data_IF_275561863069
#
_entry.id   IF_275561863069
#
_cell.length_a   1.000
_cell.length_b   1.000
_cell.length_c   1.000
_cell.angle_alpha   90.00
_cell.angle_beta   90.00
_cell.angle_gamma   90.00
#
_symmetry.space_group_name_H-M   'P 1'
#
loop_
_entity.id
_entity.type
_entity.pdbx_description
1 polymer ?
#
# COMPACT_ATOMS: atom_id res chain seq x y z
N UNK A 1 5.32 13.85 20.60
CA UNK A 1 4.79 13.69 19.18
C UNK A 1 2.62 14.12 18.91
N UNK A 2 2.41 13.84 20.49
CA UNK A 2 0.86 13.35 20.52
C UNK A 2 0.22 14.81 21.40
N UNK A 3 1.25 15.90 21.16
CA UNK A 3 0.80 17.35 21.75
C UNK A 3 0.95 18.51 20.45
N UNK A 4 1.52 18.02 19.29
CA UNK A 4 1.63 19.00 18.48
C UNK A 4 0.12 18.90 17.58
N UNK A 5 -0.38 20.13 16.91
CA UNK A 5 -1.33 20.03 16.13
C UNK A 5 -1.27 19.64 14.95
N UNK A 6 -2.51 19.04 14.19
CA UNK A 6 -1.80 18.79 12.70
C UNK A 6 -1.18 19.86 11.79
N UNK A 7 -1.28 21.00 12.06
CA UNK A 7 -0.48 22.08 11.40
C UNK A 7 0.66 22.45 11.68
N UNK A 8 0.99 22.04 12.62
CA UNK A 8 2.79 21.86 13.11
C UNK A 8 3.37 20.38 12.60
N UNK A 9 2.75 19.67 11.59
CA UNK A 9 3.60 18.39 11.30
C UNK A 9 4.07 18.89 9.43
N UNK A 10 5.08 17.94 9.50
CA UNK A 10 5.48 18.02 8.17
C UNK A 10 5.17 16.52 7.62
N UNK A 11 4.31 16.75 6.83
CA UNK A 11 3.49 15.06 6.33
C UNK A 11 4.00 14.68 4.92
N UNK A 12 4.69 13.60 5.03
CA UNK A 12 5.39 12.56 3.59
C UNK A 12 3.65 11.84 3.41
N UNK A 13 3.40 11.99 2.18
CA UNK A 13 2.96 11.24 1.17
C UNK A 13 3.77 10.04 1.05
N UNK A 14 3.21 8.88 0.70
CA UNK A 14 3.98 7.99 0.70
C UNK A 14 3.29 6.70 -0.50
N UNK A 15 3.37 6.55 -1.62
CA UNK A 15 2.88 5.48 -1.73
C UNK A 15 3.91 4.14 -1.67
N UNK A 16 3.45 3.06 -0.84
CA UNK A 16 4.28 2.23 -0.38
C UNK A 16 5.20 1.15 -1.28
N UNK A 17 4.35 0.85 -2.48
CA UNK A 17 4.52 0.48 -3.45
C UNK A 17 6.08 0.69 -4.39
N UNK A 18 5.77 2.23 -4.29
CA UNK A 18 6.98 2.98 -4.93
C UNK A 18 8.15 3.50 -4.04
N UNK A 19 8.45 3.57 -2.87
CA UNK A 19 9.15 3.81 -1.64
C UNK A 19 10.39 2.99 -1.64
N UNK A 20 9.93 1.69 -0.86
CA UNK A 20 11.28 0.64 -0.88
C UNK A 20 10.74 -0.54 -0.66
N UNK A 21 11.92 -1.54 -0.89
CA UNK A 21 11.29 -3.25 -1.30
C UNK A 21 11.64 -3.72 0.04
N UNK A 22 11.86 -4.19 0.91
CA UNK A 22 12.70 -4.47 1.85
C UNK A 22 12.34 -6.34 2.23
N UNK A 23 11.25 -6.70 1.70
CA UNK A 23 11.05 -7.78 1.67
C UNK A 23 10.93 -8.50 -0.01
N UNK A 24 11.51 -9.15 -1.24
CA UNK A 24 11.40 -9.27 -2.39
C UNK A 24 10.85 -10.47 -2.17
N UNK A 25 10.04 -11.36 -1.27
CA UNK A 25 8.89 -12.81 -0.80
C UNK A 25 7.58 -12.34 -1.26
N UNK A 26 7.46 -11.39 -0.52
CA UNK A 26 5.73 -10.64 -1.03
C UNK A 26 5.91 -9.69 -2.04
N UNK A 27 6.81 -9.42 -3.19
CA UNK A 27 6.58 -9.00 -4.37
C UNK A 27 5.56 -9.56 -5.43
N UNK A 28 4.98 -10.68 -5.13
CA UNK A 28 3.90 -11.41 -5.68
C UNK A 28 2.65 -11.62 -4.68
N UNK A 29 2.48 -11.03 -3.92
CA UNK A 29 1.48 -11.25 -2.82
C UNK A 29 1.21 -12.56 -2.34
N UNK A 30 2.22 -13.64 -2.16
CA UNK A 30 2.11 -14.75 -2.36
C UNK A 30 1.44 -15.48 -3.54
N UNK A 31 0.66 -14.72 -4.63
CA UNK A 31 0.49 -15.74 -5.99
C UNK A 31 1.46 -16.18 -6.66
N UNK A 32 1.07 -16.92 -7.47
CA UNK A 32 1.84 -17.43 -8.47
C UNK A 32 1.01 -17.39 -9.91
N UNK A 33 2.00 -17.19 -11.21
CA UNK A 33 2.11 -16.84 -12.31
C UNK A 33 2.85 -15.69 -12.82
N UNK A 34 1.88 -15.20 -13.82
CA UNK A 34 2.49 -13.82 -14.70
C UNK A 34 2.32 -12.42 -13.81
N UNK A 35 2.94 -11.52 -14.20
CA UNK A 35 1.90 -10.29 -14.01
C UNK A 35 0.40 -10.14 -13.66
N UNK A 36 -0.14 -10.36 -14.72
CA UNK A 36 -2.07 -10.48 -14.95
C UNK A 36 -2.40 -11.06 -14.16
N UNK A 37 -1.52 -12.52 -13.22
CA UNK A 37 -2.52 -12.75 -11.68
C UNK A 37 -1.86 -12.09 -10.55
N UNK A 38 -0.63 -12.06 -10.53
CA UNK A 38 0.18 -11.90 -9.28
C UNK A 38 0.06 -10.36 -9.45
N UNK A 39 0.11 -9.03 -10.49
CA UNK A 39 0.37 -7.66 -10.21
C UNK A 39 1.76 -6.97 -10.33
N UNK A 40 2.94 -8.47 -10.53
CA UNK A 40 4.06 -7.70 -9.92
C UNK A 40 4.92 -7.58 -11.51
N UNK A 41 5.26 -6.78 -11.87
CA UNK A 41 6.07 -6.13 -12.84
C UNK A 41 6.57 -4.79 -12.81
N UNK A 42 7.79 -4.90 -12.16
CA UNK A 42 8.82 -3.27 -11.97
C UNK A 42 9.07 -2.77 -13.02
N UNK A 43 8.77 -3.06 -14.40
CA UNK A 43 9.19 -2.47 -15.71
C UNK A 43 7.93 -1.53 -16.13
N UNK A 44 6.99 -1.85 -15.80
CA UNK A 44 5.21 -1.49 -16.03
C UNK A 44 4.91 -0.58 -14.94
N UNK A 45 4.88 0.72 -15.28
CA UNK A 45 4.11 1.58 -14.05
C UNK A 45 3.24 1.54 -13.70
N UNK A 46 2.25 0.42 -14.50
CA UNK A 46 0.76 0.48 -14.13
C UNK A 46 0.66 -0.71 -12.82
N UNK A 47 2.11 -1.70 -12.55
CA UNK A 47 1.85 -2.59 -11.67
C UNK A 47 2.99 -3.03 -10.71
N UNK A 48 2.90 -3.60 -9.62
CA UNK A 48 3.62 -3.82 -8.25
C UNK A 48 5.00 -3.40 -8.76
N UNK A 49 5.38 -2.72 -8.28
CA UNK A 49 7.16 -2.40 -8.15
C UNK A 49 8.14 -3.28 -6.88
N UNK A 50 7.28 -3.95 -6.09
CA UNK A 50 7.49 -4.62 -4.84
C UNK A 50 7.73 -3.37 -3.42
N UNK A 51 7.88 -2.03 -3.34
CA UNK A 51 7.51 -1.55 -2.36
C UNK A 51 6.70 -1.90 -1.20
N UNK A 52 7.02 -2.07 0.41
CA UNK A 52 6.45 -2.67 1.41
C UNK A 52 6.69 -1.88 2.31
N UNK A 53 5.74 -2.49 3.49
CA UNK A 53 5.82 -1.77 5.22
C UNK A 53 7.44 -1.92 5.83
N UNK A 54 7.98 -3.35 5.17
CA UNK A 54 9.06 -3.38 5.83
C UNK A 54 9.95 -2.49 4.94
N UNK A 55 10.46 -1.97 4.00
CA UNK A 55 11.23 -1.11 3.12
C UNK A 55 10.89 0.40 3.73
N UNK A 56 9.87 0.65 3.81
CA UNK A 56 9.11 2.11 4.67
C UNK A 56 10.07 1.80 6.10
N UNK A 57 9.73 0.72 6.49
CA UNK A 57 10.19 1.08 8.05
C UNK A 57 11.42 1.33 8.17
N UNK A 58 12.13 0.50 7.05
CA UNK A 58 13.67 0.26 7.08
C UNK A 58 14.46 2.08 6.84
N UNK A 59 13.30 2.47 6.24
CA UNK A 59 13.41 3.91 5.67
C UNK A 59 13.15 5.20 6.88
N UNK A 60 12.71 5.11 7.74
CA UNK A 60 11.89 6.06 8.91
C UNK A 60 13.15 6.82 9.33
N UNK A 61 14.45 6.47 9.52
CA UNK A 61 15.60 7.32 9.80
C UNK A 61 15.90 8.38 8.63
N UNK A 62 15.50 7.60 7.39
CA UNK A 62 15.56 8.49 6.34
C UNK A 62 14.87 9.71 6.30
N UNK A 63 13.68 9.35 6.55
CA UNK A 63 12.38 10.82 6.77
C UNK A 63 12.61 11.69 7.96
N UNK A 64 13.20 10.78 8.49
CA UNK A 64 13.48 11.71 10.31
C UNK A 64 14.66 12.50 9.62
N UNK A 65 15.33 12.51 9.30
CA UNK A 65 16.65 12.69 8.63
C UNK A 65 15.97 14.49 7.53
N UNK A 66 14.97 13.93 6.77
CA UNK A 66 14.36 14.77 6.17
C UNK A 66 13.82 16.27 6.89
N UNK A 67 13.31 15.95 8.33
CA UNK A 67 12.57 16.61 9.32
C UNK A 67 11.20 16.47 9.25
N UNK A 68 10.62 14.75 8.95
CA UNK A 68 9.48 14.59 8.43
C UNK A 68 8.97 14.42 9.99
N UNK A 69 7.48 14.80 10.34
CA UNK A 69 7.14 14.75 11.66
C UNK A 69 5.70 13.89 11.69
N UNK A 70 5.21 13.35 10.42
CA UNK A 70 4.20 12.48 9.98
C UNK A 70 3.99 12.27 8.77
N UNK A 71 3.94 10.63 8.87
CA UNK A 71 3.73 9.77 7.09
C UNK A 71 2.44 9.82 6.60
N UNK A 72 1.52 9.80 6.16
CA UNK A 72 0.51 9.37 5.57
C UNK A 72 0.58 8.72 4.30
N UNK A 73 0.18 7.11 4.51
CA UNK A 73 0.31 6.27 3.60
C UNK A 73 -0.55 6.18 2.67
N UNK A 74 -0.71 5.54 1.39
CA UNK A 74 -1.58 5.28 0.90
C UNK A 74 -2.38 3.86 1.04
N UNK A 75 -3.84 3.50 1.10
CA UNK A 75 -4.42 1.99 1.57
C UNK A 75 -3.36 0.89 1.35
N UNK A 76 -3.02 0.41 2.37
CA UNK A 76 -2.83 -1.10 2.30
C UNK A 76 -3.79 -1.94 2.84
N UNK A 77 -4.20 -1.96 2.60
CA UNK A 77 -6.16 -3.07 2.30
C UNK A 77 -5.88 -3.98 1.64
N UNK A 78 -6.27 -4.96 1.67
CA UNK A 78 -6.02 -6.24 0.47
C UNK A 78 -6.92 -5.47 -0.69
N UNK A 79 -6.25 -5.76 -2.05
CA UNK A 79 -6.86 -5.06 -2.50
C UNK A 79 -6.61 -6.46 -4.06
N UNK A 80 -7.47 -5.93 -4.98
CA UNK A 80 -7.62 -7.03 -6.42
C UNK A 80 -6.32 -6.63 -7.44
N UNK A 81 -5.40 -7.33 -7.19
CA UNK A 81 -4.33 -7.69 -7.75
C UNK A 81 -3.78 -7.04 -9.09
N UNK A 82 -5.06 -7.05 -10.00
CA UNK A 82 -5.50 -6.77 -11.34
C UNK A 82 -6.45 -6.65 -11.72
N UNK A 83 -7.01 -5.43 -12.22
CA UNK A 83 -8.39 -5.40 -12.69
C UNK A 83 -7.51 -4.12 -14.58
N UNK A 84 -8.94 -4.32 -15.02
CA UNK A 84 -9.30 -3.57 -16.34
C UNK A 84 -8.99 -4.56 -17.83
N UNK A 85 -9.47 -3.64 -18.75
CA UNK A 85 -10.13 -4.50 -20.08
C UNK A 85 -8.74 -4.98 -20.59
N UNK A 86 -9.21 -6.04 -21.27
CA UNK A 86 -7.76 -6.70 -22.11
C UNK A 86 -7.08 -5.65 -22.52
N UNK A 87 -5.70 -5.66 -22.27
CA UNK A 87 -4.79 -4.49 -23.07
C UNK A 87 -4.84 -3.26 -22.35
N UNK A 88 -5.39 -3.44 -21.21
CA UNK A 88 -5.16 -1.83 -20.30
C UNK A 88 -5.43 -2.27 -19.03
N UNK A 89 -5.15 -3.45 -18.72
CA UNK A 89 -4.72 -3.88 -17.37
C UNK A 89 -3.91 -3.57 -16.72
N UNK A 90 -3.85 -3.25 -15.36
CA UNK A 90 -2.98 -2.58 -14.30
C UNK A 90 -3.49 -3.42 -12.86
N UNK A 91 -2.52 -2.85 -12.10
CA UNK A 91 -2.31 -3.78 -10.72
C UNK A 91 -2.73 -2.53 -9.95
N UNK A 92 -3.54 -3.47 -8.36
CA UNK A 92 -3.80 -2.48 -7.65
C UNK A 92 -2.79 -2.01 -6.13
N UNK A 93 -1.55 -1.53 -7.07
CA UNK A 93 -0.22 -1.28 -6.29
C UNK A 93 -0.98 -0.07 -5.44
N UNK A 94 -1.87 0.83 -5.73
CA UNK A 94 -2.46 2.07 -5.06
C UNK A 94 -3.02 2.20 -3.92
N UNK A 95 -3.44 0.48 -3.54
CA UNK A 95 -4.20 0.16 -2.52
C UNK A 95 -5.93 0.74 -2.58
N UNK A 96 -6.42 1.41 -3.79
CA UNK A 96 -7.75 1.92 -3.74
C UNK A 96 -8.64 1.12 -4.80
N UNK A 97 -8.11 -0.59 -4.77
CA UNK A 97 -9.32 -1.34 -5.27
C UNK A 97 -9.65 -2.61 -4.44
N UNK A 98 -9.53 -2.08 -2.82
CA UNK A 98 -9.93 -2.64 -1.68
C UNK A 98 -11.01 -4.12 -2.53
N UNK A 99 -10.50 -5.57 -1.32
CA UNK A 99 -11.34 -6.36 -1.65
C UNK A 99 -11.51 -6.57 -0.41
N UNK A 100 -10.89 -6.73 0.68
CA UNK A 100 -10.61 -7.24 2.49
C UNK A 100 -10.33 -5.77 3.45
N UNK A 101 -11.02 -5.28 3.93
CA UNK A 101 -10.83 -4.28 4.66
C UNK A 101 -10.61 -4.44 6.09
N UNK A 102 -9.82 -6.13 5.89
CA UNK A 102 -9.95 -6.61 7.87
C UNK A 102 -8.74 -7.12 7.36
N UNK A 103 -7.65 -6.38 6.55
CA UNK A 103 -6.21 -6.98 6.77
C UNK A 103 -5.25 -6.39 5.62
N UNK A 104 -4.05 -6.35 5.55
CA UNK A 104 -3.05 -5.39 4.74
C UNK A 104 -3.14 -6.42 3.54
N UNK A 105 -3.04 -5.89 2.42
CA UNK A 105 -2.21 -6.62 1.01
C UNK A 105 -0.76 -7.48 1.33
N UNK A 106 -1.50 -8.76 1.12
CA UNK A 106 0.07 -9.58 1.04
C UNK A 106 1.33 -9.13 0.25
N UNK A 107 0.96 -8.15 -0.42
CA UNK A 107 2.47 -7.29 -1.50
C UNK A 107 2.75 -6.05 -0.71
N UNK A 108 2.43 -5.95 0.42
CA UNK A 108 2.56 -4.74 1.13
C UNK A 108 3.30 -5.20 2.81
N UNK A 109 2.70 -6.78 2.76
CA UNK A 109 2.75 -7.52 4.13
C UNK A 109 2.13 -7.64 5.30
N UNK A 110 1.99 -7.86 6.18
CA UNK A 110 1.44 -8.57 7.80
C UNK A 110 0.94 -7.48 8.28
N UNK A 111 -0.16 -7.69 9.13
CA UNK A 111 -0.64 -6.98 10.29
C UNK A 111 0.85 -6.67 11.84
N UNK A 112 1.41 -7.65 11.81
CA UNK A 112 2.26 -7.74 12.35
C UNK A 112 3.25 -6.35 12.25
N UNK A 113 3.88 -6.75 10.95
CA UNK A 113 5.00 -5.62 10.16
C UNK A 113 4.58 -4.21 10.32
N UNK A 114 2.80 -4.16 9.73
CA UNK A 114 2.16 -2.55 10.37
C UNK A 114 2.46 -2.17 11.68
N UNK A 115 2.63 -2.88 12.82
CA UNK A 115 2.44 -3.02 13.60
C UNK A 115 3.78 -2.21 14.20
N UNK A 116 4.43 -3.11 13.94
CA UNK A 116 5.74 -2.37 14.10
C UNK A 116 6.28 -1.60 13.49
N UNK A 117 5.90 -1.44 11.65
CA UNK A 117 6.44 0.13 11.59
C UNK A 117 5.42 0.92 12.24
N UNK A 118 4.42 1.33 12.84
CA UNK A 118 3.73 1.98 13.64
C UNK A 118 4.41 2.25 14.87
N UNK A 119 5.06 1.32 15.30
CA UNK A 119 5.30 1.67 16.82
C UNK A 119 7.01 2.04 16.27
N UNK A 120 7.60 2.04 15.62
CA UNK A 120 9.08 2.34 15.40
C UNK A 120 8.40 3.74 14.80
N UNK A 121 7.69 3.96 13.72
CA UNK A 121 7.43 5.78 13.81
C UNK A 121 6.83 6.67 14.84
N UNK A 122 6.19 6.00 16.09
CA UNK A 122 5.62 6.64 16.93
C UNK A 122 7.09 6.68 17.76
N UNK A 123 8.00 5.74 18.29
CA UNK A 123 9.18 5.68 18.77
C UNK A 123 9.89 7.14 18.49
N UNK A 124 9.99 7.60 17.11
CA UNK A 124 10.73 8.29 16.08
C UNK A 124 10.04 9.68 16.93
N UNK A 125 8.77 9.89 17.06
CA UNK A 125 7.45 11.24 16.93
C UNK A 125 7.08 11.50 16.15
N UNK A 126 7.03 10.39 15.28
CA UNK A 126 6.58 10.37 13.95
C UNK A 126 5.12 10.45 14.27
N UNK A 127 3.67 10.99 13.63
CA UNK A 127 2.64 10.87 13.78
C UNK A 127 2.13 9.65 12.56
N UNK A 128 1.26 8.71 12.11
CA UNK A 128 1.02 8.02 11.24
C UNK A 128 -0.68 7.82 10.43
N UNK A 129 -0.23 8.41 9.44
CA UNK A 129 -2.09 8.65 8.77
C UNK A 129 -2.25 7.73 7.91
N UNK A 130 -3.29 6.78 8.38
CA UNK A 130 -4.03 6.16 7.40
C UNK A 130 -4.85 6.11 6.31
N UNK A 131 -4.79 6.30 4.84
CA UNK A 131 -5.82 6.37 3.74
C UNK A 131 -6.50 5.30 3.84
N UNK A 132 -7.90 5.71 3.94
CA UNK A 132 -8.82 5.04 4.62
C UNK A 132 -10.42 4.90 2.72
N UNK A 133 -10.87 4.22 2.37
CA UNK A 133 -11.46 4.23 1.04
C UNK A 133 -12.74 4.10 1.85
N UNK A 134 -13.56 5.09 1.92
CA UNK A 134 -14.96 4.96 2.48
C UNK A 134 -16.65 4.47 1.43
N UNK A 135 -16.52 4.77 0.13
CA UNK A 135 -17.28 4.64 -0.61
C UNK A 135 -17.24 3.87 -1.76
N UNK A 136 -16.08 2.93 -1.66
CA UNK A 136 -16.38 2.01 -3.01
C UNK A 136 -15.06 1.03 -2.80
N UNK A 137 -15.50 -0.11 -3.45
CA UNK A 137 -14.25 -1.31 -3.33
C UNK A 137 -13.98 -1.61 -4.62
N UNK A 138 -13.10 -2.55 -4.93
CA UNK A 138 -12.54 -3.16 -6.32
C UNK A 138 -14.37 -3.39 -6.87
N UNK A 139 -13.99 -3.87 -8.32
CA UNK A 139 -14.98 -4.34 -9.30
C UNK A 139 -15.30 -5.91 -8.61
N UNK A 140 -15.97 -6.34 -7.86
CA UNK A 140 -16.32 -7.43 -6.98
C UNK A 140 -17.64 -8.15 -7.12
N UNK A 141 -18.64 -7.01 -7.40
CA UNK A 141 -20.04 -7.42 -8.06
C UNK A 141 -19.78 -8.10 -9.29
N UNK A 142 -20.36 -9.05 -10.00
CA UNK A 142 -21.11 -9.43 -10.92
C UNK A 142 -22.20 -9.66 -11.79
N UNK A 143 -22.95 -8.97 -12.35
CA UNK A 143 -24.22 -9.37 -12.92
C UNK A 143 -24.56 -10.77 -13.28
N UNK A 144 -25.31 -11.85 -13.50
CA UNK A 144 -25.95 -12.60 -13.95
C UNK A 144 -25.81 -12.57 -15.70
N UNK A 145 -26.53 -11.41 -16.08
CA UNK A 145 -26.04 -11.38 -17.62
C UNK A 145 -24.59 -10.53 -18.19
N UNK A 146 -24.07 -10.53 -17.18
CA UNK A 146 -22.49 -10.53 -17.80
C UNK A 146 -22.39 -8.79 -18.15
N UNK A 147 -23.78 -8.12 -17.53
CA UNK A 147 -23.03 -6.28 -17.35
C UNK A 147 -22.51 -6.23 -16.58
N UNK A 148 -21.32 -5.42 -16.76
CA UNK A 148 -20.41 -5.31 -15.77
C UNK A 148 -20.42 -3.13 -15.76
N UNK A 149 -21.38 -2.98 -14.76
CA UNK A 149 -21.36 -1.15 -14.72
C UNK A 149 -20.36 -0.53 -14.22
#
# INVERSE_FOLDING_TARGET
>A
FRSRAPAEETVYFVLPDRFANGDPKNDRGGLKGDRLKTGFDPAAKGFFHGGDIRGLTEKLPYLESLGITAIWFAPIFQSKPVQGPKGEESAGYHGYWVTDFTRPDPHFGTRAEFKAFVDAAHARGMKVYMDIITNHTADVIRYKDGDTT
#
